data_IF_835576916199
#
_entry.id   IF_835576916199
#
_cell.length_a   1.000
_cell.length_b   1.000
_cell.length_c   1.000
_cell.angle_alpha   90.00
_cell.angle_beta   90.00
_cell.angle_gamma   90.00
#
_symmetry.space_group_name_H-M   'P 1'
#
loop_
_entity.id
_entity.type
_entity.pdbx_description
1 polymer ?
#
# COMPACT_ATOMS: atom_id res chain seq x y z
N UNK A 1 21.97 1.83 -7.90
CA UNK A 1 20.72 0.79 -7.53
C UNK A 1 19.56 0.67 -6.92
N UNK A 2 18.46 0.89 -7.34
CA UNK A 2 16.98 0.71 -6.56
C UNK A 2 17.09 -0.62 -5.36
N UNK A 3 16.93 -0.11 -4.37
CA UNK A 3 16.81 -1.16 -3.37
C UNK A 3 15.63 -2.30 -3.81
N UNK A 4 15.56 -3.27 -3.63
CA UNK A 4 14.80 -4.05 -3.87
C UNK A 4 13.71 -4.63 -2.95
N UNK A 5 12.51 -4.53 -3.47
CA UNK A 5 11.81 -4.69 -1.99
C UNK A 5 11.87 -6.01 -1.69
N UNK A 6 11.89 -6.14 -0.26
CA UNK A 6 11.98 -7.30 0.69
C UNK A 6 10.83 -7.98 1.03
N UNK A 7 10.24 -6.54 1.58
CA UNK A 7 8.60 -6.84 2.26
C UNK A 7 8.03 -5.66 2.52
N UNK A 8 6.76 -6.07 2.12
CA UNK A 8 5.32 -5.74 2.21
C UNK A 8 4.66 -5.75 3.14
N UNK A 9 4.42 -4.83 4.36
CA UNK A 9 3.34 -4.95 5.33
C UNK A 9 2.44 -3.67 4.75
N UNK A 10 1.06 -4.21 5.17
CA UNK A 10 0.15 -3.73 4.86
C UNK A 10 -0.98 -3.53 5.75
N UNK A 11 -1.65 -2.77 6.40
CA UNK A 11 -2.81 -2.10 7.42
C UNK A 11 -3.60 -2.09 7.17
N UNK A 12 -4.94 -2.64 6.73
CA UNK A 12 -6.08 -2.06 6.55
C UNK A 12 -6.70 -1.29 7.99
N UNK A 13 -6.99 -0.32 7.66
CA UNK A 13 -7.83 0.46 9.05
C UNK A 13 -9.14 0.59 8.40
N UNK A 14 -10.42 0.93 9.00
CA UNK A 14 -11.60 1.50 8.65
C UNK A 14 -12.44 -0.41 8.19
N UNK A 15 -13.79 -0.08 8.36
CA UNK A 15 -14.84 -1.26 8.40
C UNK A 15 -15.36 -1.21 9.34
N UNK A 16 -16.29 -2.70 9.95
CA UNK A 16 -17.28 -3.14 10.93
C UNK A 16 -16.35 -3.21 11.88
N UNK A 17 -16.39 -2.83 12.83
CA UNK A 17 -15.49 -2.34 14.10
C UNK A 17 -14.46 -2.16 14.60
N UNK A 18 -14.11 -1.28 13.68
CA UNK A 18 -12.50 -0.36 13.54
C UNK A 18 -11.15 -1.79 14.21
N UNK A 19 -11.60 -2.52 13.56
CA UNK A 19 -10.80 -4.05 13.50
C UNK A 19 -8.96 -4.00 12.41
N UNK A 20 -7.80 -3.01 13.05
CA UNK A 20 -7.16 -3.35 12.42
C UNK A 20 -6.88 -4.75 11.61
N UNK A 21 -6.74 -5.27 10.09
CA UNK A 21 -6.08 -6.17 9.09
C UNK A 21 -4.67 -5.89 9.01
N UNK A 22 -3.79 -6.87 9.71
CA UNK A 22 -2.45 -6.41 9.00
C UNK A 22 -2.07 -8.00 7.94
N UNK A 23 -1.91 -7.73 6.96
CA UNK A 23 -0.71 -8.04 6.22
C UNK A 23 0.79 -8.29 5.89
N UNK A 24 1.72 -9.51 6.06
CA UNK A 24 2.80 -9.05 5.41
C UNK A 24 3.11 -10.07 4.56
N UNK A 25 4.03 -9.91 3.49
CA UNK A 25 4.03 -10.22 2.32
C UNK A 25 5.44 -10.02 1.81
N UNK A 26 6.12 -11.56 2.11
CA UNK A 26 7.40 -11.26 1.27
C UNK A 26 7.14 -10.79 -0.06
N UNK A 27 8.37 -10.03 -0.99
CA UNK A 27 8.11 -9.24 -1.96
C UNK A 27 8.59 -9.80 -3.48
N UNK A 28 9.35 -11.12 -3.05
CA UNK A 28 9.84 -12.48 -3.55
C UNK A 28 8.26 -13.54 -4.07
N UNK A 29 7.25 -13.43 -2.92
CA UNK A 29 6.42 -13.72 -3.12
C UNK A 29 5.02 -13.07 -4.21
N UNK A 30 5.37 -11.62 -4.77
CA UNK A 30 4.30 -11.06 -5.68
C UNK A 30 4.28 -11.70 -7.00
N UNK A 31 3.18 -11.78 -7.63
CA UNK A 31 2.81 -11.62 -8.79
C UNK A 31 3.47 -10.95 -9.96
N UNK A 32 3.64 -10.84 -10.98
CA UNK A 32 4.20 -9.80 -11.50
C UNK A 32 3.45 -8.46 -11.78
N UNK A 33 1.79 -8.93 -11.71
CA UNK A 33 0.78 -8.02 -11.65
C UNK A 33 1.21 -6.96 -10.38
N UNK A 34 1.12 -7.79 -9.01
CA UNK A 34 1.18 -6.83 -7.61
C UNK A 34 2.78 -6.08 -7.74
N UNK A 35 3.79 -7.09 -8.25
CA UNK A 35 5.31 -6.61 -8.12
C UNK A 35 5.11 -4.77 -9.27
N UNK A 36 4.45 -4.87 -10.05
CA UNK A 36 4.02 -3.27 -10.57
C UNK A 36 3.04 -2.61 -10.24
N UNK A 37 2.20 -2.94 -9.29
CA UNK A 37 1.72 -2.12 -8.31
C UNK A 37 2.42 -1.44 -7.55
N UNK A 38 3.45 -2.49 -6.77
CA UNK A 38 4.36 -1.88 -5.79
C UNK A 38 5.49 -0.97 -5.97
N UNK A 39 5.99 -0.90 -7.41
CA UNK A 39 6.92 0.00 -8.24
C UNK A 39 6.35 0.77 -7.85
N UNK A 40 4.76 1.41 -8.84
CA UNK A 40 4.21 2.50 -9.18
C UNK A 40 4.11 3.21 -7.52
N UNK A 41 4.02 2.39 -6.51
CA UNK A 41 3.99 2.78 -4.98
C UNK A 41 5.46 3.44 -4.64
N UNK A 42 6.77 2.79 -5.16
CA UNK A 42 7.42 3.24 -4.95
C UNK A 42 8.40 4.12 -5.51
N UNK A 43 7.14 4.45 -6.63
CA UNK A 43 7.45 5.96 -7.29
C UNK A 43 7.01 6.65 -6.80
N UNK A 44 6.03 6.78 -5.90
CA UNK A 44 4.96 7.65 -5.34
C UNK A 44 6.36 8.71 -4.28
N UNK A 45 6.16 10.01 -3.97
CA UNK A 45 6.82 10.73 -2.96
C UNK A 45 5.97 9.99 -1.70
N UNK A 46 7.43 9.53 -0.75
CA UNK A 46 6.88 9.46 0.67
C UNK A 46 6.55 10.20 1.70
N UNK A 47 5.11 10.28 1.96
CA UNK A 47 3.64 11.43 2.53
C UNK A 47 3.04 12.42 1.62
N UNK A 48 2.80 11.86 0.83
CA UNK A 48 1.14 12.35 0.37
C UNK A 48 0.63 11.97 1.05
N UNK A 49 -0.01 12.04 2.14
CA UNK A 49 -1.18 11.95 2.87
C UNK A 49 -2.19 11.66 1.80
N UNK A 50 -3.57 11.13 1.58
CA UNK A 50 -3.92 10.84 0.61
C UNK A 50 -5.18 12.24 1.13
N UNK A 51 -4.92 13.08 -0.16
CA UNK A 51 -5.88 14.26 0.01
C UNK A 51 -7.36 13.73 0.94
N UNK A 52 -7.98 14.36 2.07
CA UNK A 52 -8.87 14.08 3.09
C UNK A 52 -10.36 15.00 1.72
N UNK A 53 -10.69 13.56 0.82
CA UNK A 53 -11.43 13.81 -0.40
C UNK A 53 -12.61 12.84 0.68
N UNK A 54 -13.32 13.06 1.13
CA UNK A 54 -14.56 12.13 1.56
C UNK A 54 -13.90 11.23 2.96
N UNK A 55 -15.33 10.73 3.88
CA UNK A 55 -14.35 9.53 4.78
C UNK A 55 -14.25 8.69 4.28
N UNK A 56 -13.02 8.19 3.87
CA UNK A 56 -12.99 7.18 2.65
C UNK A 56 -12.84 5.68 4.19
N UNK A 57 -13.94 4.64 4.09
CA UNK A 57 -14.50 4.09 4.87
C UNK A 57 -13.13 2.80 5.04
N UNK A 58 -12.39 2.94 4.44
CA UNK A 58 -10.99 2.14 4.79
C UNK A 58 -10.03 2.68 4.10
N UNK A 59 -9.09 2.63 5.09
CA UNK A 59 -7.81 3.58 5.36
C UNK A 59 -7.02 2.23 4.97
N UNK A 60 -5.46 2.07 4.09
CA UNK A 60 -4.78 1.08 3.29
C UNK A 60 -3.39 1.98 3.62
N UNK A 61 -2.72 1.38 5.13
CA UNK A 61 -1.10 1.61 5.35
C UNK A 61 -0.58 0.52 4.49
N UNK A 62 0.45 0.98 3.45
CA UNK A 62 0.90 0.04 2.94
C UNK A 62 2.78 0.74 3.04
N UNK A 63 3.53 0.07 3.83
CA UNK A 63 4.81 0.20 3.97
C UNK A 63 5.48 -0.94 3.11
N UNK A 64 6.79 -0.27 2.23
CA UNK A 64 7.09 -1.01 1.50
C UNK A 64 8.72 -0.94 2.05
N UNK A 65 9.16 -2.40 2.80
CA UNK A 65 10.89 -2.25 2.64
C UNK A 65 11.59 -2.60 1.91
N UNK A 66 12.68 -1.48 1.85
CA UNK A 66 13.64 -1.86 0.71
C UNK A 66 14.78 -2.03 1.42
N UNK A 67 15.41 -2.97 1.87
CA UNK A 67 16.78 -2.93 2.33
C UNK A 67 16.51 -1.93 3.92
N UNK A 68 17.65 -0.45 3.77
CA UNK A 68 17.38 -0.12 4.82
C UNK A 68 16.53 1.49 4.40
N UNK A 69 15.80 1.23 3.58
CA UNK A 69 14.65 2.27 2.89
C UNK A 69 13.04 2.02 3.47
N UNK A 70 12.99 2.83 4.64
CA UNK A 70 11.20 2.59 4.36
C UNK A 70 10.47 3.10 3.93
N UNK A 71 9.68 2.72 2.73
CA UNK A 71 8.90 3.71 1.73
C UNK A 71 7.05 3.26 2.34
N UNK A 72 6.82 4.85 3.19
CA UNK A 72 5.09 4.42 3.14
C UNK A 72 4.27 5.16 3.04
N UNK A 73 3.17 4.74 2.27
CA UNK A 73 2.08 5.10 1.90
C UNK A 73 0.87 5.09 2.48
N UNK A 74 -0.27 5.72 2.41
CA UNK A 74 -1.46 5.67 2.93
C UNK A 74 -2.32 6.09 1.27
N UNK A 75 -3.41 5.18 1.27
CA UNK A 75 -3.95 4.54 0.18
C UNK A 75 -5.71 5.09 1.25
N UNK A 76 -6.53 5.24 0.16
CA UNK A 76 -7.47 5.49 0.88
C UNK A 76 -8.79 4.17 -0.47
N UNK A 77 -9.30 3.78 0.25
CA UNK A 77 -11.09 2.59 -0.67
C UNK A 77 -10.95 2.89 -2.32
N UNK A 78 -11.08 4.34 -2.87
CA UNK A 78 -11.00 5.04 -3.97
C UNK A 78 -10.08 4.40 -4.60
N UNK A 79 -8.12 4.34 -4.50
CA UNK A 79 -7.33 4.08 -5.24
C UNK A 79 -7.18 2.77 -4.92
N UNK A 80 -7.27 1.84 -4.19
CA UNK A 80 -7.57 0.30 -4.17
C UNK A 80 -8.28 -0.18 -5.15
N UNK A 81 -9.13 0.33 -5.26
CA UNK A 81 -10.50 0.05 -6.32
C UNK A 81 -10.15 0.18 -7.75
N UNK A 82 -9.00 0.96 -8.20
CA UNK A 82 -9.42 1.75 -9.24
C UNK A 82 -8.91 0.31 -10.57
N UNK A 83 -8.19 -0.90 -10.11
CA UNK A 83 -8.24 -1.63 -10.87
C UNK A 83 -9.18 -2.37 -10.98
N UNK A 84 -10.25 -2.33 -10.32
CA UNK A 84 -11.67 -3.38 -10.55
C UNK A 84 -12.82 -3.02 -11.05
N UNK A 85 -13.14 -2.70 -12.39
CA UNK A 85 -14.08 -2.07 -12.39
C UNK A 85 -14.22 -1.64 -13.95
N UNK A 86 -14.63 -2.75 -14.94
CA UNK A 86 -15.17 -2.44 -15.81
C UNK A 86 -15.91 -3.93 -16.43
#
# INVERSE_FOLDING_TARGET
MADEPQRIELARTGGFANIPMRASVPAHALGPHERAGVDALLSRQPAEEAEAGEPDRFQYDVTVVAGERRHHVRLGEAETTAGCGR
#
